data_IF_005241396635
#
_entry.id   IF_005241396635
#
_cell.length_a   1.000
_cell.length_b   1.000
_cell.length_c   1.000
_cell.angle_alpha   90.00
_cell.angle_beta   90.00
_cell.angle_gamma   90.00
#
_symmetry.space_group_name_H-M   'P 1'
#
loop_
_entity.id
_entity.type
_entity.pdbx_description
1 polymer ?
#
# COMPACT_ATOMS: atom_id res chain seq x y z
N UNK A 1 -13.06 1.18 15.83
CA UNK A 1 -12.09 -0.35 15.34
C UNK A 1 -11.74 0.34 13.90
N UNK A 2 -10.38 -0.32 13.16
CA UNK A 2 -9.77 0.11 12.15
C UNK A 2 -10.30 -0.99 11.11
N UNK A 3 -10.58 -1.06 10.07
CA UNK A 3 -10.92 -1.96 9.23
C UNK A 3 -9.86 -1.73 7.90
N UNK A 4 -9.55 -2.38 7.63
CA UNK A 4 -8.81 -2.88 6.65
C UNK A 4 -8.72 -1.93 5.05
N UNK A 5 -10.01 -2.69 4.76
CA UNK A 5 -10.80 -2.14 3.40
C UNK A 5 -10.83 -0.96 3.29
N UNK A 6 -11.32 0.26 4.80
CA UNK A 6 -11.54 1.42 4.67
C UNK A 6 -10.00 1.82 4.56
N UNK A 7 -8.98 1.75 5.15
CA UNK A 7 -7.69 2.00 4.89
C UNK A 7 -6.88 1.74 3.68
N UNK A 8 -7.19 1.01 3.17
CA UNK A 8 -7.33 0.54 1.84
C UNK A 8 -7.76 1.56 0.76
N UNK A 9 -8.86 1.60 0.90
CA UNK A 9 -9.72 2.61 -0.01
C UNK A 9 -9.60 4.01 -0.31
N UNK A 10 -8.86 4.74 1.14
CA UNK A 10 -8.44 5.88 1.24
C UNK A 10 -7.36 6.02 0.76
N UNK A 11 -6.58 5.31 0.58
CA UNK A 11 -5.10 5.56 0.17
C UNK A 11 -5.35 4.84 -1.21
N UNK A 12 -5.92 4.14 -1.75
CA UNK A 12 -6.27 4.03 -3.05
C UNK A 12 -6.66 5.66 -3.76
N UNK A 13 -8.25 5.99 -2.92
CA UNK A 13 -8.54 7.03 -3.27
C UNK A 13 -7.67 8.08 -3.17
N UNK A 14 -6.77 8.78 -1.79
CA UNK A 14 -5.77 9.41 -1.94
C UNK A 14 -4.91 9.51 -3.36
N UNK A 15 -4.33 8.23 -3.82
CA UNK A 15 -3.44 8.34 -4.85
C UNK A 15 -4.16 8.61 -6.08
N UNK A 16 -4.90 8.72 -6.54
CA UNK A 16 -6.48 8.41 -7.30
C UNK A 16 -6.64 10.46 -7.75
N UNK A 17 -6.51 10.63 -6.32
CA UNK A 17 -6.86 12.45 -6.53
C UNK A 17 -5.69 12.94 -6.40
N UNK A 18 -4.22 12.30 -6.18
CA UNK A 18 -3.24 13.41 -6.35
C UNK A 18 -2.80 13.13 -7.50
N UNK A 19 -2.96 12.41 -8.69
CA UNK A 19 -2.97 12.42 -10.09
C UNK A 19 -3.79 12.86 -10.74
N UNK A 20 -4.70 13.71 -10.03
CA UNK A 20 -5.72 14.32 -10.89
C UNK A 20 -7.04 13.42 -12.01
N UNK A 21 -6.92 11.86 -11.64
CA UNK A 21 -7.78 10.84 -12.42
C UNK A 21 -9.22 11.09 -11.73
N UNK A 22 -9.96 10.80 -12.47
CA UNK A 22 -11.44 10.33 -12.22
C UNK A 22 -11.49 8.71 -12.12
N UNK A 23 -12.80 8.48 -11.09
CA UNK A 23 -12.66 7.24 -10.91
C UNK A 23 -12.94 6.35 -12.30
N UNK A 24 -13.32 7.08 -13.29
CA UNK A 24 -13.74 6.36 -14.86
C UNK A 24 -12.16 6.44 -15.48
N UNK A 25 -11.33 7.03 -15.12
CA UNK A 25 -10.07 6.92 -15.69
C UNK A 25 -9.39 6.05 -15.38
N UNK A 26 -9.12 5.72 -13.76
CA UNK A 26 -9.05 4.25 -12.84
C UNK A 26 -9.41 2.93 -13.14
N UNK A 27 -10.92 2.85 -13.13
CA UNK A 27 -11.41 1.87 -13.71
C UNK A 27 -11.56 0.88 -14.66
N UNK A 28 -11.26 2.01 -16.03
CA UNK A 28 -11.52 1.37 -17.37
C UNK A 28 -9.69 0.98 -17.03
N UNK A 29 -8.63 1.70 -16.46
CA UNK A 29 -7.33 0.90 -16.57
C UNK A 29 -7.14 -0.48 -15.91
N UNK A 30 -8.18 -0.45 -14.98
CA UNK A 30 -8.10 -1.77 -13.73
C UNK A 30 -9.43 -2.92 -14.30
N UNK A 31 -9.89 -2.61 -15.29
CA UNK A 31 -10.96 -3.60 -15.50
C UNK A 31 -12.26 -3.92 -14.94
N UNK A 32 -12.05 -3.03 -14.20
CA UNK A 32 -13.35 -2.94 -12.84
C UNK A 32 -14.42 -1.89 -13.53
N UNK A 33 -15.79 -2.26 -12.84
CA UNK A 33 -16.47 -1.11 -12.55
C UNK A 33 -16.27 0.10 -12.32
N UNK A 34 -17.19 1.05 -12.97
CA UNK A 34 -16.74 2.91 -11.93
C UNK A 34 -17.31 2.24 -10.12
N UNK A 35 -18.88 2.30 -10.52
CA UNK A 35 -19.41 1.74 -9.15
C UNK A 35 -18.43 0.57 -8.44
N UNK A 36 -18.17 -0.54 -8.75
CA UNK A 36 -17.40 -1.35 -8.04
C UNK A 36 -15.72 -0.42 -7.07
N UNK A 37 -15.23 0.56 -8.19
CA UNK A 37 -14.36 1.44 -7.49
C UNK A 37 -14.65 2.45 -6.67
N UNK A 38 -15.63 2.89 -6.73
CA UNK A 38 -15.63 3.94 -5.67
C UNK A 38 -17.00 3.13 -4.58
N UNK A 39 -16.85 1.91 -4.20
CA UNK A 39 -17.24 1.24 -3.06
C UNK A 39 -16.12 1.12 -2.65
N UNK A 40 -15.40 0.26 -3.19
CA UNK A 40 -13.96 0.16 -2.43
C UNK A 40 -12.84 1.49 -1.85
N UNK A 41 -13.26 2.87 -2.86
CA UNK A 41 -12.43 3.80 -1.95
C UNK A 41 -13.40 4.44 -1.15
N UNK A 42 -14.54 3.71 -0.94
CA UNK A 42 -15.18 4.08 0.33
C UNK A 42 -15.10 2.70 1.42
N UNK A 43 -14.34 2.10 1.38
CA UNK A 43 -14.52 1.03 2.42
C UNK A 43 -15.65 -0.14 2.59
N UNK A 44 -16.72 -0.20 1.65
CA UNK A 44 -17.77 -0.50 1.58
C UNK A 44 -17.59 -2.16 1.03
N UNK A 45 -16.51 -2.31 -0.09
CA UNK A 45 -16.28 -3.41 -0.45
C UNK A 45 -14.74 -4.06 -0.20
N UNK A 46 -14.50 -5.23 0.19
CA UNK A 46 -12.84 -5.72 0.04
C UNK A 46 -12.62 -6.09 -1.16
N UNK A 47 -11.22 -6.00 -1.63
CA UNK A 47 -11.18 -5.94 -2.89
C UNK A 47 -10.33 -7.22 -2.49
N UNK A 48 -10.41 -8.35 -3.67
CA UNK A 48 -9.21 -9.14 -4.01
C UNK A 48 -7.86 -8.95 -3.72
N UNK A 49 -7.02 -9.81 -3.89
CA UNK A 49 -5.41 -9.36 -4.25
C UNK A 49 -5.66 -9.24 -5.50
N UNK A 50 -6.00 -10.03 -6.53
CA UNK A 50 -5.87 -9.59 -7.94
C UNK A 50 -6.56 -7.72 -8.09
N UNK A 51 -7.87 -8.09 -7.49
CA UNK A 51 -8.11 -6.41 -8.00
C UNK A 51 -7.47 -5.75 -7.22
N UNK A 52 -7.09 -5.70 -5.98
CA UNK A 52 -6.24 -4.46 -5.48
C UNK A 52 -4.74 -4.45 -6.67
N UNK A 53 -4.41 -5.88 -6.80
CA UNK A 53 -3.01 -5.93 -8.16
C UNK A 53 -3.41 -4.26 -9.30
N UNK A 54 -4.90 -5.14 -10.11
CA UNK A 54 -5.51 -4.91 -11.01
C UNK A 54 -5.69 -3.07 -10.96
N UNK A 55 -5.61 -2.33 -10.02
CA UNK A 55 -6.11 -0.88 -9.60
C UNK A 55 -4.66 -0.55 -9.38
N UNK A 56 -3.71 -1.00 -8.43
CA UNK A 56 -2.47 -0.55 -8.31
C UNK A 56 -1.56 -0.32 -9.77
N UNK A 57 -1.91 -1.18 -10.60
CA UNK A 57 -1.04 -1.17 -12.29
C UNK A 57 -2.00 -0.44 -12.44
N UNK A 58 -3.27 -0.03 -12.43
CA UNK A 58 -4.24 1.37 -13.00
C UNK A 58 -3.86 2.42 -12.80
N UNK A 59 -3.19 2.54 -11.35
CA UNK A 59 -2.76 3.95 -10.58
C UNK A 59 -1.07 3.82 -11.27
N UNK A 60 -0.44 2.97 -11.68
CA UNK A 60 0.86 3.07 -11.80
C UNK A 60 1.95 3.29 -10.34
N UNK A 61 1.18 2.91 -9.38
CA UNK A 61 1.79 2.71 -8.08
C UNK A 61 2.07 0.76 -7.63
N UNK A 62 3.46 0.81 -7.32
CA UNK A 62 3.74 -0.19 -6.45
C UNK A 62 2.57 -0.65 -5.43
N UNK A 63 2.51 -1.85 -5.66
CA UNK A 63 1.17 -2.55 -4.38
C UNK A 63 1.86 -2.59 -3.30
N UNK A 64 3.51 -2.81 -2.81
CA UNK A 64 4.09 -2.51 -1.69
C UNK A 64 4.17 -1.09 -0.88
N UNK A 65 3.65 0.04 -1.42
CA UNK A 65 4.39 1.45 -1.48
C UNK A 65 2.65 1.69 -0.61
N UNK A 66 1.45 1.25 -1.55
CA UNK A 66 0.24 1.06 -1.56
C UNK A 66 0.06 0.57 -0.13
N UNK A 67 0.66 -0.44 0.57
CA UNK A 67 0.29 -1.05 1.94
C UNK A 67 1.17 -0.93 2.81
N UNK A 68 2.46 -0.02 2.46
CA UNK A 68 3.33 0.49 3.35
C UNK A 68 2.21 1.86 4.16
N UNK A 69 1.76 2.75 2.79
CA UNK A 69 0.73 3.41 3.04
C UNK A 69 -0.64 3.46 4.13
N UNK A 70 -0.72 2.60 4.07
CA UNK A 70 -1.89 1.78 4.45
C UNK A 70 -1.59 1.34 5.83
N UNK A 71 -0.13 0.87 5.89
CA UNK A 71 0.18 0.53 7.55
C UNK A 71 0.73 1.33 8.36
N UNK A 72 1.16 2.45 7.68
CA UNK A 72 1.03 3.72 8.39
C UNK A 72 -0.07 4.64 8.69
N UNK A 73 -0.93 4.61 8.19
CA UNK A 73 -2.28 4.91 8.48
C UNK A 73 -2.94 3.89 9.53
N UNK A 74 -2.61 2.85 9.83
CA UNK A 74 -3.32 1.97 10.40
C UNK A 74 -2.62 2.69 11.68
N UNK A 75 -1.16 2.41 11.80
CA UNK A 75 -0.35 2.80 13.15
C UNK A 75 -0.86 3.85 13.75
N UNK A 76 -0.82 5.22 13.04
CA UNK A 76 -1.56 6.25 13.67
C UNK A 76 -2.95 6.34 14.58
N UNK A 77 -3.81 5.32 13.69
CA UNK A 77 -5.08 5.26 14.67
C UNK A 77 -4.73 4.14 15.69
N UNK A 78 -4.15 3.38 15.55
CA UNK A 78 -3.91 2.48 16.65
C UNK A 78 -3.08 2.94 17.66
N UNK A 79 -2.16 4.34 17.34
CA UNK A 79 -1.32 4.46 18.75
C UNK A 79 0.40 3.74 18.36
N UNK A 80 0.28 3.46 17.32
CA UNK A 80 1.80 2.21 17.67
C UNK A 80 2.65 2.70 16.53
N UNK A 81 3.98 3.57 17.01
CA UNK A 81 5.15 3.06 16.45
C UNK A 81 5.44 2.19 15.65
N UNK A 82 5.78 2.01 14.46
CA UNK A 82 6.17 1.09 13.29
C UNK A 82 8.19 1.78 13.05
N UNK A 83 9.02 0.70 13.57
CA UNK A 83 9.98 1.29 13.65
C UNK A 83 10.45 1.08 11.82
N UNK A 84 10.91 2.21 11.31
CA UNK A 84 11.49 2.48 10.16
C UNK A 84 12.85 2.22 9.82
N UNK A 85 13.36 1.74 10.67
CA UNK A 85 14.70 1.00 10.87
C UNK A 85 15.16 -0.39 10.97
N UNK A 86 16.06 -1.11 10.40
CA UNK A 86 16.43 -2.17 11.10
C UNK A 86 17.30 -2.45 11.95
N UNK A 87 16.84 -3.03 12.90
CA UNK A 87 17.48 -3.71 14.30
C UNK A 87 18.76 -3.72 13.90
N UNK A 88 20.18 -3.16 14.83
CA UNK A 88 21.15 -3.15 14.67
C UNK A 88 22.05 -4.36 14.46
N UNK A 89 21.69 -5.32 15.56
CA UNK A 89 21.52 -6.96 15.02
C UNK A 89 21.43 -7.46 13.98
N UNK A 90 20.76 -7.15 13.09
CA UNK A 90 20.67 -7.43 11.75
C UNK A 90 20.99 -6.91 10.89
N UNK A 91 21.91 -5.91 11.30
CA UNK A 91 22.53 -4.62 10.36
C UNK A 91 24.41 -5.21 10.45
N UNK A 92 24.83 -5.28 11.59
CA UNK A 92 25.84 -6.70 11.99
C UNK A 92 26.33 -7.63 11.51
N UNK A 93 25.25 -8.58 11.43
CA UNK A 93 25.48 -10.00 11.02
C UNK A 93 25.26 -9.54 9.47
N UNK A 94 25.26 -9.05 8.85
CA UNK A 94 25.13 -8.63 7.13
C UNK A 94 26.39 -7.70 6.74
N UNK A 95 27.22 -7.10 7.89
CA UNK A 95 28.04 -6.21 7.58
C UNK A 95 29.10 -7.32 8.45
N UNK A 96 28.80 -8.05 8.75
CA UNK A 96 30.24 -9.05 9.25
C UNK A 96 30.65 -10.51 8.32
N UNK A 97 29.86 -10.56 7.21
CA UNK A 97 29.95 -11.73 6.18
C UNK A 97 31.00 -10.51 5.06
N UNK A 98 31.21 -9.02 5.09
CA UNK A 98 32.24 -8.68 4.50
C UNK A 98 33.61 -8.19 4.82
N UNK A 99 34.06 -8.82 5.75
CA UNK A 99 35.43 -8.55 6.65
C UNK A 99 35.76 -10.16 6.37
N UNK A 100 36.27 -10.87 5.50
CA UNK A 100 37.45 -11.81 5.44
C UNK A 100 37.91 -10.95 4.51
N UNK A 101 39.28 -10.45 4.83
CA UNK A 101 40.67 -10.27 4.04
C UNK A 101 41.37 -11.45 4.30
N UNK A 102 41.58 -12.29 3.00
CA UNK A 102 42.60 -13.40 3.21
C UNK A 102 43.81 -13.16 3.91
N UNK A 103 44.09 -13.96 4.62
CA UNK A 103 45.42 -14.16 4.98
C UNK A 103 46.09 -15.37 4.72
#
# INVERSE_FOLDING_TARGET
MVLLRTEIGDALRTNRQRQGRTLRDVSNGARVSLGYLSEVERGQKEASSELLSSICGALEVPLALLLRDVSDRIAIVEGVAIPDTVPQELTDEVSGDLVSPGV
#
